data_IF_316530880422
#
_entry.id   IF_316530880422
#
_cell.length_a   1.000
_cell.length_b   1.000
_cell.length_c   1.000
_cell.angle_alpha   90.00
_cell.angle_beta   90.00
_cell.angle_gamma   90.00
#
_symmetry.space_group_name_H-M   'P 1'
#
loop_
_entity.id
_entity.type
_entity.pdbx_description
1 polymer ?
#
# COMPACT_ATOMS: atom_id res chain seq x y z
N UNK A 1 18.40 6.47 15.36
CA UNK A 1 17.70 5.54 14.77
C UNK A 1 17.91 3.96 15.02
N UNK A 2 16.87 2.93 15.15
CA UNK A 2 16.88 1.82 15.09
C UNK A 2 17.41 1.18 13.77
N UNK A 3 18.27 0.43 13.26
CA UNK A 3 18.28 0.14 12.11
C UNK A 3 18.93 -1.35 11.83
N UNK A 4 18.21 -2.08 11.13
CA UNK A 4 18.26 -3.64 10.41
C UNK A 4 20.10 -3.42 10.13
N UNK A 5 20.37 -4.58 10.33
CA UNK A 5 22.13 -5.68 10.05
C UNK A 5 21.78 -6.37 8.99
N UNK A 6 22.82 -7.07 7.81
CA UNK A 6 22.75 -8.16 7.29
C UNK A 6 24.48 -8.55 7.69
N UNK A 7 24.21 -9.53 8.11
CA UNK A 7 25.36 -10.59 8.56
C UNK A 7 25.64 -11.56 7.50
N UNK A 8 26.20 -11.82 6.22
CA UNK A 8 26.59 -12.78 5.71
C UNK A 8 27.93 -12.67 4.94
N UNK A 9 28.36 -13.69 4.30
CA UNK A 9 29.28 -13.83 3.36
C UNK A 9 29.05 -14.46 2.13
N UNK A 10 27.68 -14.57 2.04
CA UNK A 10 27.09 -14.63 0.58
C UNK A 10 26.64 -13.36 -0.16
N UNK A 11 27.36 -12.81 -0.85
CA UNK A 11 27.26 -11.79 -1.68
C UNK A 11 25.78 -11.90 -2.60
N UNK A 12 25.64 -12.64 -3.20
CA UNK A 12 23.92 -12.70 -3.56
C UNK A 12 22.99 -12.08 -2.53
N UNK A 13 22.86 -12.49 -1.77
CA UNK A 13 21.83 -12.81 -0.66
C UNK A 13 21.94 -11.17 -0.47
N UNK A 14 23.32 -10.78 -0.05
CA UNK A 14 23.28 -9.55 0.78
C UNK A 14 22.66 -8.78 -0.57
N UNK A 15 23.32 -8.89 -1.76
CA UNK A 15 22.32 -7.63 -2.62
C UNK A 15 21.01 -7.76 -2.74
N UNK A 16 20.45 -9.00 -2.82
CA UNK A 16 18.86 -8.90 -2.75
C UNK A 16 18.04 -8.52 -1.72
N UNK A 17 18.89 -8.56 -0.20
CA UNK A 17 18.38 -8.24 0.72
C UNK A 17 18.35 -6.53 0.75
N UNK A 18 19.60 -5.98 0.77
CA UNK A 18 19.86 -4.64 0.39
C UNK A 18 18.71 -3.86 -0.17
N UNK A 19 18.69 -4.55 -2.02
CA UNK A 19 17.80 -4.05 -2.97
C UNK A 19 16.64 -3.99 -2.39
N UNK A 20 15.83 -4.95 -1.44
CA UNK A 20 14.56 -5.28 -0.86
C UNK A 20 14.56 -3.97 -0.14
N UNK A 21 15.53 -3.38 0.93
CA UNK A 21 15.40 -2.91 2.07
C UNK A 21 15.47 -1.02 1.34
N UNK A 22 16.09 -1.17 0.27
CA UNK A 22 16.13 0.17 -0.70
C UNK A 22 15.06 0.57 -1.16
N UNK A 23 14.51 -0.34 -2.20
CA UNK A 23 12.71 -0.44 -2.11
C UNK A 23 11.75 0.01 -1.47
N UNK A 24 12.09 -0.24 0.12
CA UNK A 24 11.57 0.69 1.04
C UNK A 24 12.02 1.98 1.85
N UNK A 25 13.22 2.27 1.08
CA UNK A 25 13.49 3.65 1.98
C UNK A 25 13.93 3.65 3.33
N UNK A 26 14.37 2.42 3.08
CA UNK A 26 15.21 2.08 4.80
C UNK A 26 16.61 1.87 4.80
N UNK A 27 17.37 2.40 5.27
CA UNK A 27 19.06 2.06 5.35
C UNK A 27 19.41 0.68 6.37
N UNK A 28 20.20 -0.38 5.77
CA UNK A 28 20.56 -1.35 6.41
C UNK A 28 22.15 -0.86 6.60
N UNK A 29 22.30 -1.67 8.07
CA UNK A 29 24.02 -1.57 7.66
C UNK A 29 24.65 -3.14 7.86
N UNK A 30 26.21 -3.31 7.26
CA UNK A 30 26.58 -4.10 6.68
C UNK A 30 27.25 -4.97 8.01
N UNK A 31 27.35 -5.99 8.59
CA UNK A 31 27.99 -6.68 9.89
C UNK A 31 28.80 -7.90 9.36
N UNK A 32 30.02 -7.53 10.03
CA UNK A 32 31.03 -8.53 10.30
C UNK A 32 31.20 -9.90 11.21
N UNK A 33 31.63 -10.92 10.68
CA UNK A 33 31.93 -11.79 11.75
C UNK A 33 32.79 -11.26 12.45
N UNK A 34 32.36 -11.72 14.16
CA UNK A 34 33.28 -11.35 15.05
C UNK A 34 33.76 -10.42 15.31
N UNK A 35 33.20 -9.14 15.05
CA UNK A 35 32.74 -7.91 15.76
C UNK A 35 31.97 -7.48 16.05
N UNK A 36 32.26 -6.58 17.23
CA UNK A 36 30.87 -6.04 17.71
C UNK A 36 30.04 -5.38 16.95
N UNK A 37 29.02 -5.42 17.79
CA UNK A 37 27.68 -4.89 16.72
C UNK A 37 27.55 -3.53 16.68
N UNK A 38 27.27 -2.60 15.76
CA UNK A 38 27.09 -1.39 15.96
C UNK A 38 26.09 -0.82 16.74
N UNK A 39 26.01 0.21 17.53
CA UNK A 39 25.07 0.71 18.29
C UNK A 39 23.97 1.23 17.36
N UNK A 40 22.54 0.55 18.01
CA UNK A 40 21.57 0.66 17.24
C UNK A 40 21.26 -0.26 16.29
N UNK A 41 21.66 -1.53 16.36
CA UNK A 41 21.24 -2.54 15.24
C UNK A 41 20.06 -2.85 16.41
N UNK A 42 19.02 -3.19 15.52
CA UNK A 42 17.56 -3.82 16.07
C UNK A 42 17.21 -4.96 15.36
N UNK A 43 18.06 -5.79 14.33
CA UNK A 43 17.26 -6.62 13.47
C UNK A 43 18.63 -6.76 12.83
N UNK A 44 19.28 -8.19 13.47
CA UNK A 44 19.98 -9.31 12.54
C UNK A 44 19.32 -10.33 11.52
N UNK A 45 19.84 -9.74 10.01
CA UNK A 45 19.34 -10.75 9.35
C UNK A 45 20.72 -11.69 8.67
N UNK A 46 20.74 -13.06 8.80
CA UNK A 46 22.05 -13.87 8.67
C UNK A 46 21.44 -15.37 7.66
N UNK A 47 22.46 -15.94 7.18
CA UNK A 47 22.31 -17.27 6.34
C UNK A 47 23.02 -18.46 7.26
N UNK A 48 22.16 -19.65 7.24
CA UNK A 48 22.85 -20.61 8.23
C UNK A 48 23.85 -21.14 7.56
N UNK A 49 24.01 -21.50 6.21
CA UNK A 49 24.43 -21.49 5.35
C UNK A 49 26.23 -20.88 5.44
N UNK A 50 26.56 -19.97 5.80
CA UNK A 50 27.86 -19.37 6.44
C UNK A 50 28.46 -19.80 7.54
N UNK A 51 27.84 -20.70 7.73
CA UNK A 51 28.61 -21.57 9.06
C UNK A 51 28.96 -20.91 10.41
N UNK A 52 28.18 -19.60 10.25
CA UNK A 52 28.87 -18.88 12.17
C UNK A 52 27.52 -17.93 12.31
N UNK A 53 27.32 -18.48 13.75
CA UNK A 53 25.92 -17.81 14.25
C UNK A 53 26.15 -16.36 14.50
N UNK A 54 25.45 -15.44 14.37
CA UNK A 54 25.15 -13.91 15.03
C UNK A 54 25.13 -13.97 16.48
N UNK A 55 26.04 -13.36 17.24
CA UNK A 55 26.00 -13.20 18.34
C UNK A 55 25.00 -12.05 18.53
N UNK A 56 23.70 -12.27 18.72
CA UNK A 56 22.66 -11.70 18.30
C UNK A 56 21.35 -12.30 19.29
N UNK A 57 20.41 -11.56 19.63
CA UNK A 57 19.38 -12.12 20.43
C UNK A 57 18.55 -12.35 19.50
N UNK A 58 17.70 -13.57 18.85
CA UNK A 58 16.54 -13.80 17.78
C UNK A 58 17.04 -13.62 16.87
N UNK A 59 18.37 -14.03 15.55
CA UNK A 59 18.74 -13.25 14.64
C UNK A 59 17.57 -14.10 13.59
N UNK A 60 17.46 -13.18 12.29
CA UNK A 60 16.30 -13.87 11.81
C UNK A 60 17.37 -14.71 10.35
N UNK A 61 17.05 -15.56 10.51
CA UNK A 61 17.95 -16.55 9.02
C UNK A 61 16.99 -16.55 7.83
N UNK A 62 17.62 -16.31 6.35
CA UNK A 62 16.86 -16.53 5.51
C UNK A 62 16.35 -17.40 5.19
N UNK A 63 16.52 -18.70 5.70
CA UNK A 63 15.67 -19.92 5.32
C UNK A 63 14.66 -19.98 6.17
N UNK A 64 14.02 -19.53 7.40
CA UNK A 64 12.90 -19.13 7.85
C UNK A 64 11.79 -18.83 7.26
N UNK A 65 11.84 -18.03 5.92
CA UNK A 65 11.26 -17.46 4.97
C UNK A 65 11.08 -17.70 4.16
N UNK A 66 9.71 -17.51 3.36
CA UNK A 66 9.22 -17.97 1.82
C UNK A 66 9.87 -17.07 0.83
N UNK A 67 9.94 -16.36 1.91
CA UNK A 67 10.85 -15.00 0.30
C UNK A 67 11.57 -14.01 1.35
N UNK A 68 12.20 -13.04 0.63
CA UNK A 68 13.14 -11.86 0.66
C UNK A 68 12.22 -10.91 1.71
N UNK A 69 11.14 -10.23 0.53
CA UNK A 69 10.15 -9.43 1.45
C UNK A 69 9.87 -10.30 2.86
N UNK A 70 9.45 -11.34 2.83
CA UNK A 70 8.83 -11.82 4.51
C UNK A 70 9.94 -11.00 5.29
N UNK A 71 11.21 -11.65 4.61
CA UNK A 71 12.08 -11.40 5.85
C UNK A 71 12.45 -9.75 6.18
N UNK A 72 12.16 -9.05 5.00
CA UNK A 72 12.37 -7.57 5.33
C UNK A 72 11.21 -6.73 6.37
N UNK A 73 9.80 -7.75 6.17
CA UNK A 73 8.79 -7.22 6.80
C UNK A 73 9.10 -7.69 8.36
N UNK A 74 9.48 -8.78 8.42
CA UNK A 74 9.72 -9.04 10.68
C UNK A 74 11.18 -7.99 10.60
N UNK A 75 12.22 -7.92 9.54
CA UNK A 75 13.58 -7.33 9.88
C UNK A 75 12.94 -5.50 10.12
N UNK A 76 12.22 -5.13 10.05
CA UNK A 76 11.75 -3.85 9.63
C UNK A 76 10.62 -4.18 11.00
N UNK A 77 9.71 -4.88 11.33
CA UNK A 77 8.64 -5.10 12.61
C UNK A 77 9.68 -4.88 14.13
N UNK A 78 10.75 -6.01 13.64
CA UNK A 78 11.87 -5.89 15.06
C UNK A 78 12.55 -4.20 15.17
N UNK A 79 12.81 -3.61 14.22
CA UNK A 79 13.09 -2.56 14.36
C UNK A 79 12.08 -1.44 14.68
N UNK A 80 10.91 -1.70 14.62
CA UNK A 80 9.79 -0.95 15.10
C UNK A 80 9.65 -1.46 16.91
N UNK A 81 9.48 -2.37 17.39
CA UNK A 81 9.89 -2.49 18.17
C UNK A 81 9.49 -4.21 19.22
N UNK A 82 8.65 -5.08 18.63
CA UNK A 82 7.89 -5.92 19.47
C UNK A 82 8.04 -7.29 18.43
N UNK A 83 8.42 -7.04 17.04
CA UNK A 83 8.49 -8.17 16.32
C UNK A 83 6.94 -8.38 15.70
N UNK A 84 6.25 -8.81 16.23
CA UNK A 84 4.80 -9.35 15.96
C UNK A 84 4.21 -7.58 15.88
N UNK A 85 3.13 -7.69 14.96
CA UNK A 85 1.90 -6.76 14.49
C UNK A 85 0.72 -6.57 15.75
N UNK A 86 0.75 -5.44 16.27
CA UNK A 86 -0.33 -5.70 17.22
C UNK A 86 -1.57 -4.54 16.42
N UNK A 87 -1.13 -4.14 15.35
CA UNK A 87 -2.29 -2.93 14.65
C UNK A 87 -1.52 -3.40 13.14
N UNK A 88 -2.39 -3.86 12.20
CA UNK A 88 -1.90 -3.63 11.10
C UNK A 88 -3.15 -2.37 10.37
N UNK A 89 -2.73 -1.34 9.89
CA UNK A 89 -3.65 -0.65 8.72
C UNK A 89 -3.32 -0.57 7.26
N UNK A 90 -4.56 -0.69 6.50
CA UNK A 90 -4.16 -0.56 5.69
C UNK A 90 -4.87 0.75 5.04
N UNK A 91 -4.12 1.67 4.26
CA UNK A 91 -4.56 2.85 3.67
C UNK A 91 -4.88 2.79 2.22
N UNK A 92 -5.98 3.37 1.69
CA UNK A 92 -6.44 3.44 0.39
C UNK A 92 -6.68 4.60 -0.22
N UNK A 93 -6.19 4.75 -1.35
CA UNK A 93 -6.47 5.93 -1.95
C UNK A 93 -7.00 5.42 -3.06
N UNK A 94 -8.38 6.36 -2.61
CA UNK A 94 -9.26 5.64 -4.09
C UNK A 94 -9.15 6.17 -5.28
N UNK A 95 -9.27 5.32 -6.66
CA UNK A 95 -8.86 5.86 -7.41
C UNK A 95 -9.24 4.48 -8.95
N UNK A 96 -9.17 5.00 -10.29
CA UNK A 96 -9.69 3.70 -10.84
C UNK A 96 -8.74 2.63 -10.71
N UNK A 97 -7.24 2.80 -10.31
CA UNK A 97 -6.60 1.67 -9.49
C UNK A 97 -6.18 2.28 -8.37
N UNK A 98 -6.83 1.72 -7.28
CA UNK A 98 -6.58 2.06 -6.18
C UNK A 98 -5.25 2.30 -5.20
N UNK A 99 -4.62 3.01 -4.55
CA UNK A 99 -3.07 3.04 -4.08
C UNK A 99 -3.13 2.36 -2.92
N UNK A 100 -2.72 1.23 -2.63
CA UNK A 100 -3.13 0.49 -1.25
C UNK A 100 -1.12 0.50 -0.50
N UNK A 101 -1.50 0.98 0.49
CA UNK A 101 -0.12 0.69 1.64
C UNK A 101 -0.96 0.30 2.82
N UNK A 102 0.46 -0.90 3.27
CA UNK A 102 0.30 -1.29 4.71
C UNK A 102 1.19 -1.01 5.60
N UNK A 103 0.72 -0.93 6.58
CA UNK A 103 1.29 -0.41 7.82
C UNK A 103 0.98 -1.63 8.92
N UNK A 104 2.23 -2.00 9.79
CA UNK A 104 2.12 -2.69 10.79
C UNK A 104 2.95 -2.11 12.16
N UNK A 105 2.39 -1.62 12.92
CA UNK A 105 2.78 -1.04 14.24
C UNK A 105 3.13 0.35 13.25
N UNK A 106 2.66 0.92 12.50
CA UNK A 106 3.41 2.58 11.93
C UNK A 106 4.07 1.96 11.38
N UNK A 107 5.29 1.07 11.08
CA UNK A 107 6.03 0.82 9.85
C UNK A 107 5.58 -0.05 8.45
N UNK A 108 5.85 0.99 7.54
CA UNK A 108 5.40 0.27 6.26
C UNK A 108 5.97 -0.76 5.80
N UNK A 109 5.05 -1.94 6.02
CA UNK A 109 5.49 -3.20 5.52
C UNK A 109 5.41 -3.39 4.19
N UNK A 110 4.11 -2.64 2.88
CA UNK A 110 4.03 -2.70 1.77
C UNK A 110 3.23 -1.36 1.16
N UNK A 111 3.69 -1.30 -0.14
CA UNK A 111 2.79 -0.74 -1.35
C UNK A 111 1.96 -1.50 -2.50
N UNK A 112 1.01 -1.71 -2.78
CA UNK A 112 0.73 -1.73 -4.17
C UNK A 112 -0.47 -1.39 -4.55
N UNK A 113 -0.65 -1.68 -5.44
CA UNK A 113 -1.92 -0.84 -6.51
C UNK A 113 -2.96 -2.20 -6.64
N UNK A 114 -4.64 -1.94 -6.47
CA UNK A 114 -5.18 -2.85 -6.99
C UNK A 114 -5.73 -2.37 -8.36
N UNK A 115 -6.05 -2.94 -9.40
CA UNK A 115 -6.87 -3.20 -10.91
C UNK A 115 -8.44 -2.57 -10.54
N UNK A 116 -9.34 -2.35 -9.73
CA UNK A 116 -10.08 -1.63 -9.29
C UNK A 116 -10.72 -1.29 -8.40
N UNK A 117 -11.46 -0.45 -7.96
CA UNK A 117 -12.21 -0.67 -6.86
C UNK A 117 -12.92 -2.04 -6.15
N UNK A 118 -13.17 -2.73 -6.88
CA UNK A 118 -13.55 -4.05 -6.56
C UNK A 118 -12.38 -5.30 -6.41
N UNK A 119 -11.13 -4.55 -6.70
CA UNK A 119 -10.41 -5.88 -6.65
C UNK A 119 -9.26 -5.44 -5.66
N UNK A 120 -10.11 -4.09 -4.96
CA UNK A 120 -9.17 -4.64 -3.14
C UNK A 120 -9.34 -5.25 -1.96
N UNK A 121 -10.54 -5.88 -2.47
CA UNK A 121 -11.02 -6.92 -1.53
C UNK A 121 -9.97 -8.11 -1.60
N UNK A 122 -10.31 -8.73 -2.50
CA UNK A 122 -8.74 -10.26 -2.62
C UNK A 122 -7.64 -9.51 -2.45
N UNK A 123 -7.36 -8.48 -2.98
CA UNK A 123 -6.34 -7.77 -2.35
C UNK A 123 -5.72 -7.82 -0.56
N UNK A 124 -6.99 -6.81 0.07
CA UNK A 124 -7.12 -6.94 1.06
C UNK A 124 -6.75 -8.48 2.18
N UNK A 125 -7.65 -9.76 1.77
CA UNK A 125 -8.08 -10.69 1.89
C UNK A 125 -6.78 -11.60 2.15
N UNK A 126 -5.75 -11.45 0.67
CA UNK A 126 -4.12 -11.85 0.79
C UNK A 126 -3.65 -11.14 1.87
N UNK A 127 -4.03 -9.97 1.87
CA UNK A 127 -2.92 -8.88 3.33
C UNK A 127 -3.22 -9.15 4.79
N UNK A 128 -4.66 -9.84 4.73
CA UNK A 128 -4.80 -10.15 6.18
C UNK A 128 -4.81 -12.13 6.46
N UNK A 129 -4.06 -12.65 5.31
CA UNK A 129 -3.88 -14.23 5.02
C UNK A 129 -2.49 -13.98 5.38
N UNK A 130 -1.41 -12.80 5.45
CA UNK A 130 0.10 -12.99 5.16
C UNK A 130 0.21 -12.08 6.15
N UNK A 131 -0.26 -11.03 7.06
CA UNK A 131 0.26 -10.53 8.50
C UNK A 131 -1.00 -10.86 9.47
N UNK A 132 -0.46 -11.36 10.43
CA UNK A 132 -1.78 -11.91 11.51
C UNK A 132 -1.23 -10.22 12.03
N UNK A 133 -2.52 -9.77 12.61
CA UNK A 133 -2.69 -9.02 13.84
C UNK A 133 -4.07 -8.73 14.70
N UNK A 134 -3.08 -8.54 15.71
CA UNK A 134 -4.52 -8.34 17.03
C UNK A 134 -5.46 -7.23 16.24
N UNK A 135 -5.40 -6.14 15.83
CA UNK A 135 -6.18 -5.18 15.52
C UNK A 135 -5.83 -5.24 13.63
N UNK A 136 -6.73 -4.83 13.24
CA UNK A 136 -7.04 -4.58 11.58
C UNK A 136 -7.98 -3.45 11.51
N UNK A 137 -7.21 -2.54 10.72
CA UNK A 137 -8.39 -1.45 10.51
C UNK A 137 -8.09 -1.11 8.84
N UNK A 138 -8.85 -0.86 7.48
CA UNK A 138 -8.72 -0.54 7.10
C UNK A 138 -9.15 1.55 6.71
N UNK A 139 -8.39 1.84 6.77
CA UNK A 139 -8.45 3.52 6.21
C UNK A 139 -8.55 3.92 4.77
N UNK A 140 -9.94 4.61 4.49
CA UNK A 140 -10.26 4.90 2.95
C UNK A 140 -9.96 6.47 2.94
N UNK A 141 -9.21 6.92 1.81
CA UNK A 141 -9.34 8.53 1.78
C UNK A 141 -10.66 9.02 1.11
N UNK A 142 -10.80 10.26 1.45
CA UNK A 142 -12.64 10.94 1.19
C UNK A 142 -12.42 11.07 -0.77
N UNK A 143 -11.47 11.28 -1.03
CA UNK A 143 -11.53 11.43 -2.89
C UNK A 143 -12.55 10.74 -3.76
N UNK A 144 -12.95 10.89 -4.77
CA UNK A 144 -13.29 10.29 -5.90
C UNK A 144 -14.87 8.99 -5.40
N UNK A 145 -15.63 10.32 -5.00
CA UNK A 145 -16.86 9.87 -4.08
C UNK A 145 -17.30 8.26 -4.47
N UNK A 146 -17.65 8.30 -5.95
CA UNK A 146 -18.23 7.16 -6.60
C UNK A 146 -17.04 6.05 -6.53
N UNK A 147 -16.26 6.11 -6.55
CA UNK A 147 -14.95 5.06 -6.95
C UNK A 147 -14.42 4.67 -5.00
N UNK A 148 -14.72 5.48 -4.40
CA UNK A 148 -14.69 5.24 -2.96
C UNK A 148 -15.27 4.94 -2.33
N UNK A 149 -16.97 4.79 -2.68
CA UNK A 149 -17.88 4.46 -2.22
C UNK A 149 -18.23 2.65 -2.90
N UNK A 150 -17.48 2.74 -3.94
CA UNK A 150 -17.26 1.00 -4.63
C UNK A 150 -16.37 0.17 -3.72
N UNK A 151 -15.13 1.20 -2.85
CA UNK A 151 -14.05 0.02 -2.94
C UNK A 151 -14.70 0.15 -0.83
N UNK A 152 -15.52 1.12 -0.67
CA UNK A 152 -16.13 0.74 0.69
C UNK A 152 -16.78 -0.18 0.79
N UNK A 153 -18.09 -0.51 -0.39
CA UNK A 153 -19.16 -1.56 -0.71
C UNK A 153 -18.39 -2.63 -0.69
N UNK A 154 -17.47 -2.70 -1.56
CA UNK A 154 -16.66 -3.50 -2.10
C UNK A 154 -15.73 -4.51 -0.59
N UNK A 155 -15.40 -3.78 0.21
CA UNK A 155 -14.72 -4.28 1.72
C UNK A 155 -16.16 -4.35 2.68
N UNK A 156 -17.14 -4.09 2.80
CA UNK A 156 -18.50 -3.88 3.63
C UNK A 156 -18.61 -4.82 3.99
N UNK A 157 -18.88 -5.39 5.47
CA UNK A 157 -18.76 -6.57 6.37
C UNK A 157 -17.47 -7.39 6.44
N UNK A 158 -16.04 -7.23 5.75
CA UNK A 158 -15.34 -7.69 5.81
C UNK A 158 -14.21 -7.51 6.99
N UNK A 159 -13.74 -6.13 7.23
CA UNK A 159 -13.21 -5.71 8.30
C UNK A 159 -13.70 -4.27 8.05
N UNK A 160 -13.62 -3.55 9.83
CA UNK A 160 -13.49 -1.95 9.86
C UNK A 160 -13.03 -1.20 9.05
N UNK A 161 -13.97 -0.23 8.20
CA UNK A 161 -13.42 1.06 7.99
C UNK A 161 -13.74 1.98 8.40
N UNK A 162 -12.23 2.79 8.15
CA UNK A 162 -12.54 4.05 8.52
C UNK A 162 -12.50 5.42 7.55
N UNK A 163 -13.15 6.49 7.26
CA UNK A 163 -12.93 6.97 6.02
C UNK A 163 -12.01 8.45 7.00
N UNK A 164 -11.09 8.58 6.05
CA UNK A 164 -9.81 9.19 6.64
C UNK A 164 -10.66 11.13 5.54
N UNK A 165 -10.24 12.13 6.13
CA UNK A 165 -10.50 13.14 5.43
C UNK A 165 -9.18 14.25 5.32
N UNK A 166 -8.51 13.83 3.59
CA UNK A 166 -7.39 14.53 3.14
C UNK A 166 -7.64 15.56 3.37
N UNK A 167 -8.67 16.83 3.50
CA UNK A 167 -8.66 18.19 3.26
C UNK A 167 -8.25 18.40 4.71
N UNK A 168 -7.86 17.89 5.69
CA UNK A 168 -7.52 18.10 7.01
C UNK A 168 -6.40 17.47 7.72
N UNK A 169 -5.55 17.20 6.75
CA UNK A 169 -4.03 17.38 7.65
C UNK A 169 -3.10 18.80 7.80
N UNK A 170 -4.17 18.82 9.06
CA UNK A 170 -3.43 20.02 9.56
C UNK A 170 -1.09 18.76 9.84
N UNK A 171 -0.49 19.46 9.66
CA UNK A 171 0.41 18.32 10.17
C UNK A 171 0.48 18.48 11.65
N UNK A 172 0.43 17.09 11.89
CA UNK A 172 0.43 16.78 13.45
C UNK A 172 2.08 17.01 14.08
N UNK A 173 2.05 17.94 14.71
CA UNK A 173 3.18 18.49 15.54
C UNK A 173 4.45 17.35 15.67
N UNK A 174 5.51 17.86 14.75
CA UNK A 174 6.96 17.08 14.86
C UNK A 174 7.07 16.10 14.63
N UNK A 175 7.41 15.01 14.14
CA UNK A 175 8.66 13.96 14.04
C UNK A 175 8.42 13.53 13.22
N UNK A 176 10.41 13.96 11.79
CA UNK A 176 10.06 12.90 11.26
C UNK A 176 9.84 13.23 9.46
N UNK A 177 9.90 14.58 9.39
CA UNK A 177 10.12 15.08 7.41
C UNK A 177 11.18 14.32 7.12
N UNK A 178 11.64 13.07 6.53
CA UNK A 178 12.14 12.47 5.92
C UNK A 178 11.80 11.46 4.43
N UNK A 179 10.19 11.79 4.13
CA UNK A 179 9.91 11.38 3.39
C UNK A 179 9.22 12.10 2.47
N UNK A 180 10.32 12.46 1.01
CA UNK A 180 10.13 13.34 -0.20
C UNK A 180 8.85 11.78 -1.19
N UNK A 181 8.05 12.68 -2.05
CA UNK A 181 7.02 11.87 -1.95
C UNK A 181 6.01 11.08 -0.94
N UNK A 182 5.18 12.00 -0.21
CA UNK A 182 4.05 10.78 0.41
C UNK A 182 3.21 10.33 -0.79
N UNK A 183 3.16 8.99 -0.87
CA UNK A 183 2.07 8.33 -1.41
C UNK A 183 1.23 8.54 -0.72
N UNK A 184 -0.25 8.86 -1.10
CA UNK A 184 -1.85 9.12 -0.93
C UNK A 184 -1.59 7.93 -0.41
N UNK A 185 -2.20 6.71 -0.17
CA UNK A 185 -2.14 5.48 0.50
C UNK A 185 -1.32 5.70 1.75
N UNK A 186 -0.20 5.73 1.60
CA UNK A 186 0.42 6.35 3.42
C UNK A 186 -0.27 7.30 4.01
N UNK A 187 -0.49 8.30 3.37
CA UNK A 187 -0.53 9.45 4.32
C UNK A 187 -2.34 8.91 4.91
N UNK A 188 -2.93 8.87 3.99
CA UNK A 188 -4.23 7.49 4.56
C UNK A 188 -3.75 6.91 5.94
N UNK A 189 -3.20 6.00 5.40
CA UNK A 189 -3.23 4.93 6.66
C UNK A 189 -2.43 5.48 8.02
N UNK A 190 -1.60 6.54 7.74
CA UNK A 190 -1.27 7.13 9.05
C UNK A 190 -2.34 8.24 9.68
N UNK A 191 -3.19 8.51 9.12
CA UNK A 191 -4.33 9.67 9.01
C UNK A 191 -5.36 8.88 10.57
N UNK A 192 -6.26 9.94 11.09
CA UNK A 192 -7.19 9.64 11.78
C UNK A 192 -8.48 9.80 10.81
N UNK A 193 -9.11 8.08 10.77
CA UNK A 193 -10.68 8.49 10.08
C UNK A 193 -12.22 8.02 10.97
N UNK A 194 -12.95 8.72 10.34
CA UNK A 194 -14.37 8.12 11.53
C UNK A 194 -14.64 7.01 10.99
N UNK A 195 -15.48 5.89 11.61
CA UNK A 195 -15.38 4.60 11.32
C UNK A 195 -17.04 4.42 10.19
N UNK A 196 -16.77 3.73 9.42
CA UNK A 196 -18.51 4.03 8.51
C UNK A 196 -18.70 2.51 8.09
N UNK A 197 -19.75 2.59 8.12
CA UNK A 197 -21.02 0.92 7.75
C UNK A 197 -21.82 0.96 6.98
N UNK A 198 -22.40 0.59 6.62
CA UNK A 198 -23.53 0.00 5.15
C UNK A 198 -23.20 0.09 3.82
N UNK A 199 -23.90 0.27 3.06
CA UNK A 199 -23.87 0.65 2.05
C UNK A 199 -23.85 1.87 1.20
N UNK A 200 -22.76 2.33 0.40
CA UNK A 200 -22.75 3.95 0.09
C UNK A 200 -23.81 3.99 -1.49
N UNK A 201 -23.84 4.74 -2.01
CA UNK A 201 -24.34 5.60 -2.85
C UNK A 201 -23.84 5.49 -4.52
N UNK A 202 -23.37 4.59 -5.34
CA UNK A 202 -22.86 4.37 -6.61
C UNK A 202 -23.52 4.96 -7.75
N UNK A 203 -24.37 5.83 -7.49
CA UNK A 203 -25.19 6.90 -8.50
C UNK A 203 -24.56 8.35 -8.77
N UNK A 204 -23.83 8.26 -9.96
CA UNK A 204 -23.46 9.22 -10.82
C UNK A 204 -24.02 10.38 -10.41
N UNK A 205 -23.37 11.92 -10.09
CA UNK A 205 -24.17 13.33 -10.31
C UNK A 205 -23.93 13.41 -11.56
N UNK A 206 -24.30 15.18 -11.53
CA UNK A 206 -24.05 15.68 -13.02
C UNK A 206 -22.86 16.12 -13.13
N UNK A 207 -22.11 16.34 -12.23
CA UNK A 207 -20.98 17.07 -12.40
C UNK A 207 -19.61 15.77 -12.59
N UNK A 208 -19.72 14.71 -11.79
CA UNK A 208 -19.08 13.59 -11.96
C UNK A 208 -18.92 12.96 -13.19
N UNK A 209 -20.53 12.88 -13.92
CA UNK A 209 -20.77 12.71 -15.28
C UNK A 209 -20.00 13.50 -16.12
N UNK A 210 -19.62 14.85 -15.97
CA UNK A 210 -19.21 16.20 -16.70
C UNK A 210 -17.73 15.91 -16.44
N UNK A 211 -17.23 15.55 -15.52
CA UNK A 211 -15.69 14.96 -15.30
C UNK A 211 -14.91 13.96 -15.98
N UNK A 212 -16.22 13.35 -15.60
CA UNK A 212 -15.60 12.04 -16.88
C UNK A 212 -16.12 12.50 -18.10
N UNK A 213 -16.46 13.09 -18.78
CA UNK A 213 -16.82 13.51 -19.96
C UNK A 213 -15.44 14.75 -20.29
N UNK A 214 -15.25 15.23 -19.54
CA UNK A 214 -13.58 15.74 -19.61
C UNK A 214 -12.55 14.80 -19.67
N UNK A 215 -12.45 13.73 -18.99
CA UNK A 215 -11.24 12.79 -19.25
C UNK A 215 -11.42 12.33 -19.86
N UNK A 216 -12.58 11.36 -20.66
CA UNK A 216 -12.12 11.18 -21.75
C UNK A 216 -12.04 11.79 -23.07
N UNK A 217 -11.83 13.33 -22.83
CA UNK A 217 -11.65 13.95 -24.16
C UNK A 217 -10.38 14.18 -23.78
N UNK A 218 -10.04 14.39 -23.05
CA UNK A 218 -7.91 14.44 -22.74
C UNK A 218 -7.48 12.75 -23.21
N UNK A 219 -8.05 11.50 -22.73
CA UNK A 219 -7.49 10.75 -23.21
C UNK A 219 -7.22 10.29 -24.97
N UNK A 220 -8.25 11.25 -25.06
CA UNK A 220 -8.78 11.24 -26.49
C UNK A 220 -8.07 11.83 -27.19
N UNK A 221 -7.15 12.84 -26.88
CA UNK A 221 -6.29 14.24 -27.24
C UNK A 221 -7.03 15.20 -27.74
N UNK A 222 -8.38 15.34 -27.76
CA UNK A 222 -9.13 16.49 -27.85
C UNK A 222 -10.69 15.83 -28.87
N UNK A 223 -10.18 14.58 -29.37
CA UNK A 223 -11.32 13.85 -30.55
C UNK A 223 -12.76 13.51 -29.81
N UNK A 224 -12.93 12.31 -28.98
CA UNK A 224 -13.86 11.97 -28.72
C UNK A 224 -14.22 12.40 -27.55
N UNK A 225 -15.65 12.76 -27.02
CA UNK A 225 -16.22 12.60 -26.00
C UNK A 225 -17.03 11.83 -25.77
N UNK A 226 -17.19 10.96 -24.60
CA UNK A 226 -18.11 9.93 -24.38
C UNK A 226 -19.51 10.27 -23.72
N UNK A 227 -20.79 9.87 -24.41
CA UNK A 227 -22.10 10.32 -23.71
C UNK A 227 -22.58 9.97 -22.13
N UNK A 228 -22.84 10.99 -21.70
CA UNK A 228 -23.61 10.63 -20.34
C UNK A 228 -23.43 9.26 -20.10
N UNK A 229 -24.61 8.28 -20.90
CA UNK A 229 -24.91 6.75 -20.70
C UNK A 229 -23.38 6.27 -21.07
N UNK A 230 -22.47 6.24 -21.34
CA UNK A 230 -21.13 5.90 -21.55
C UNK A 230 -20.66 6.29 -20.28
N UNK A 231 -20.47 7.76 -19.84
CA UNK A 231 -19.56 8.10 -18.77
C UNK A 231 -20.38 7.57 -17.12
N UNK A 232 -21.59 6.99 -17.34
CA UNK A 232 -22.49 6.66 -15.92
C UNK A 232 -21.73 4.88 -15.87
N UNK A 233 -21.84 4.08 -17.20
CA UNK A 233 -21.59 3.29 -17.22
C UNK A 233 -19.74 3.02 -16.50
N UNK A 234 -18.90 3.95 -17.03
CA UNK A 234 -17.41 3.74 -16.76
C UNK A 234 -17.16 4.09 -15.45
N UNK A 235 -18.09 5.32 -14.70
CA UNK A 235 -18.33 5.42 -13.26
C UNK A 235 -18.60 4.38 -12.19
N UNK A 236 -19.57 3.23 -12.66
CA UNK A 236 -20.55 2.17 -12.45
C UNK A 236 -19.11 1.04 -12.24
N UNK A 237 -18.04 1.08 -13.27
CA UNK A 237 -17.30 0.15 -13.21
C UNK A 237 -17.39 -1.06 -14.25
N UNK A 238 -18.41 -0.53 -15.19
CA UNK A 238 -19.03 -1.57 -16.33
C UNK A 238 -17.85 -1.25 -17.53
N UNK A 239 -17.70 -0.71 -17.40
CA UNK A 239 -16.27 -0.28 -18.79
C UNK A 239 -15.40 0.49 -18.13
N UNK A 240 -13.93 0.11 -18.81
CA UNK A 240 -12.61 1.07 -18.72
C UNK A 240 -13.02 2.69 -19.57
N UNK A 241 -12.44 3.69 -19.31
CA UNK A 241 -12.78 4.81 -19.60
C UNK A 241 -12.13 4.55 -21.31
N UNK A 242 -10.63 3.88 -21.27
CA UNK A 242 -10.54 3.72 -22.22
C UNK A 242 -11.31 3.14 -23.33
N UNK A 243 -11.66 1.23 -23.09
CA UNK A 243 -13.18 1.23 -23.84
C UNK A 243 -13.83 1.73 -24.42
N UNK A 244 -14.39 2.50 -23.52
CA UNK A 244 -15.65 3.90 -23.64
C UNK A 244 -15.06 4.64 -24.95
N UNK A 245 -13.92 5.06 -25.11
CA UNK A 245 -13.33 6.12 -26.18
C UNK A 245 -13.15 4.94 -26.96
N UNK A 246 -12.94 4.00 -26.91
CA UNK A 246 -12.90 2.68 -28.38
C UNK A 246 -14.06 2.47 -28.52
N UNK A 247 -15.15 2.40 -28.38
CA UNK A 247 -16.41 2.10 -28.62
C UNK A 247 -17.00 3.74 -29.40
N UNK A 248 -16.35 4.80 -29.16
CA UNK A 248 -16.81 5.94 -29.67
C UNK A 248 -15.93 5.79 -31.02
N UNK A 249 -14.86 5.51 -31.29
CA UNK A 249 -13.97 5.43 -32.36
C UNK A 249 -14.35 4.22 -33.22
N UNK A 250 -15.02 2.99 -32.76
CA UNK A 250 -15.60 2.17 -34.12
C UNK A 250 -16.94 2.46 -34.45
N UNK A 251 -17.68 3.75 -33.47
CA UNK A 251 -18.94 4.30 -33.90
C UNK A 251 -18.52 5.18 -35.09
N UNK A 252 -17.94 5.73 -35.43
CA UNK A 252 -17.69 7.04 -36.16
C UNK A 252 -17.08 6.48 -37.48
N UNK A 253 -16.00 5.06 -37.65
CA UNK A 253 -15.27 4.38 -38.47
C UNK A 253 -16.28 3.19 -38.45
N UNK A 254 -17.15 2.67 -39.39
CA UNK A 254 -18.16 1.28 -39.16
C UNK A 254 -17.45 0.30 -39.68
#
# INVERSE_FOLDING_TARGET
MKVPGILTKNFSLYHDVVEGFRKRGVGVASLEFGRPLPPGIAAVIASRSDGEAPDFPDPLFIEDFSSIESLIDAALLKCGGSGEIRELVIGIDPGELPGIAVYGNRVLLKKENARSPEEVRPVVERLLCTYHADRVVVRIGHGARILRNRTINALSGMVPIELVNEQCTTPARGEIVEQRDSDAAAAIALGSGREVSGEFSIVPNAGEIRDMQRKSRLVSEGEFTISKKLAARVLGGELSLDEAVELCRRKENP
#
